data_IF_073906485349
#
_entry.id   IF_073906485349
#
_cell.length_a   1.000
_cell.length_b   1.000
_cell.length_c   1.000
_cell.angle_alpha   90.00
_cell.angle_beta   90.00
_cell.angle_gamma   90.00
#
_symmetry.space_group_name_H-M   'P 1'
#
loop_
_entity.id
_entity.type
_entity.pdbx_description
1 polymer ?
#
# COMPACT_ATOMS: atom_id res chain seq x y z
N UNK A 1 -5.32 -2.13 -13.56
CA UNK A 1 -6.11 -2.38 -14.89
C UNK A 1 -5.37 -2.35 -16.01
N UNK A 2 -4.97 -3.59 -16.25
CA UNK A 2 -3.97 -3.75 -17.57
C UNK A 2 -4.31 -2.75 -18.45
N UNK A 3 -3.63 -1.90 -19.11
CA UNK A 3 -4.24 -0.70 -20.24
C UNK A 3 -4.06 -1.34 -21.76
N UNK A 4 -3.93 -2.83 -21.72
CA UNK A 4 -4.18 -3.38 -23.33
C UNK A 4 -5.27 -3.78 -23.75
N UNK A 5 -6.23 -4.50 -22.60
CA UNK A 5 -7.90 -4.38 -22.96
C UNK A 5 -8.72 -3.68 -23.49
N UNK A 6 -8.71 -3.05 -24.45
CA UNK A 6 -9.49 -2.31 -24.83
C UNK A 6 -9.25 -2.23 -26.39
N UNK A 7 -8.64 -3.24 -26.68
CA UNK A 7 -8.86 -3.88 -28.31
C UNK A 7 -10.08 -5.04 -28.74
N UNK A 8 -11.36 -5.22 -29.63
CA UNK A 8 -12.14 -5.89 -29.58
C UNK A 8 -11.34 -7.32 -29.37
N UNK A 9 -10.46 -7.69 -29.96
CA UNK A 9 -9.76 -9.01 -30.04
C UNK A 9 -9.70 -9.42 -28.74
N UNK A 10 -9.73 -9.21 -27.46
CA UNK A 10 -9.48 -9.63 -26.46
C UNK A 10 -11.20 -9.96 -25.78
N UNK A 11 -12.28 -9.01 -26.08
CA UNK A 11 -12.88 -8.73 -25.53
C UNK A 11 -14.05 -10.14 -25.91
N UNK A 12 -13.94 -10.45 -26.95
CA UNK A 12 -14.77 -11.46 -27.86
C UNK A 12 -13.90 -13.03 -27.55
N UNK A 13 -13.05 -13.04 -26.80
CA UNK A 13 -12.76 -14.68 -26.18
C UNK A 13 -12.06 -15.21 -27.09
N UNK A 14 -11.53 -14.80 -28.58
CA UNK A 14 -10.54 -15.26 -29.94
C UNK A 14 -9.59 -16.01 -29.42
N UNK A 15 -8.61 -15.51 -28.25
CA UNK A 15 -7.36 -15.23 -27.92
C UNK A 15 -7.00 -15.48 -26.38
N UNK A 16 -5.99 -16.43 -26.10
CA UNK A 16 -6.07 -16.82 -24.68
C UNK A 16 -4.50 -16.50 -24.82
N UNK A 17 -4.06 -15.48 -23.64
CA UNK A 17 -2.60 -15.13 -23.38
C UNK A 17 -2.07 -16.81 -22.53
N UNK A 18 -0.99 -16.91 -22.76
CA UNK A 18 -0.17 -17.74 -22.32
C UNK A 18 0.17 -17.51 -20.55
N UNK A 19 0.00 -18.48 -19.54
CA UNK A 19 0.22 -17.73 -18.70
C UNK A 19 1.53 -17.65 -18.03
N UNK A 20 2.63 -17.82 -18.51
CA UNK A 20 4.02 -18.03 -17.98
C UNK A 20 4.60 -17.13 -19.35
N UNK A 21 4.31 -16.86 -20.50
CA UNK A 21 5.01 -15.90 -21.68
C UNK A 21 3.71 -14.87 -21.82
N UNK A 22 3.92 -13.68 -21.48
CA UNK A 22 3.10 -12.76 -21.52
C UNK A 22 3.23 -12.34 -23.21
N UNK A 23 4.21 -12.35 -24.12
CA UNK A 23 4.07 -12.54 -25.57
C UNK A 23 3.10 -13.48 -26.28
N UNK A 24 3.46 -14.57 -25.51
CA UNK A 24 2.73 -15.62 -26.46
C UNK A 24 0.83 -15.72 -26.50
N UNK A 25 0.46 -15.58 -27.21
CA UNK A 25 -1.02 -15.73 -27.54
C UNK A 25 -1.28 -16.91 -28.29
N UNK A 26 -2.40 -17.76 -27.70
CA UNK A 26 -3.23 -18.87 -28.21
C UNK A 26 -4.59 -18.66 -28.88
N UNK A 27 -4.45 -18.98 -30.42
CA UNK A 27 -6.26 -18.39 -31.00
C UNK A 27 -7.12 -19.86 -30.06
N UNK A 28 -8.20 -19.44 -30.21
CA UNK A 28 -9.06 -20.45 -29.30
C UNK A 28 -10.22 -21.01 -30.75
N UNK A 29 -9.97 -20.52 -31.62
CA UNK A 29 -11.15 -20.97 -32.53
C UNK A 29 -10.43 -22.29 -33.10
N UNK A 30 -11.65 -23.28 -33.41
CA UNK A 30 -11.39 -24.88 -33.34
C UNK A 30 -11.55 -25.15 -34.88
N UNK A 31 -9.34 -25.54 -35.35
CA UNK A 31 -9.64 -25.42 -36.64
C UNK A 31 -8.73 -24.51 -37.13
N UNK A 32 -8.25 -23.73 -36.30
CA UNK A 32 -7.00 -22.78 -36.85
C UNK A 32 -6.07 -23.31 -36.75
N UNK A 33 -5.24 -23.48 -38.14
CA UNK A 33 -4.15 -23.51 -38.97
C UNK A 33 -3.09 -23.39 -38.21
N UNK A 34 -2.95 -21.63 -37.45
CA UNK A 34 -1.65 -21.22 -36.74
C UNK A 34 -2.30 -20.94 -35.72
N UNK A 35 -2.17 -21.53 -34.52
CA UNK A 35 -3.30 -21.11 -33.13
C UNK A 35 -1.83 -20.70 -32.55
N UNK A 36 -0.90 -20.68 -32.66
CA UNK A 36 0.70 -19.92 -31.30
C UNK A 36 0.87 -18.72 -32.68
N UNK A 37 0.38 -17.63 -32.17
CA UNK A 37 0.69 -15.99 -32.10
C UNK A 37 1.77 -15.32 -30.93
N UNK A 38 2.92 -14.78 -31.89
CA UNK A 38 3.54 -13.63 -30.90
C UNK A 38 2.94 -12.02 -31.37
N UNK A 39 2.92 -11.86 -29.87
CA UNK A 39 2.55 -10.58 -29.49
C UNK A 39 3.53 -9.23 -30.22
N UNK A 40 4.70 -9.31 -30.24
CA UNK A 40 5.65 -9.03 -30.23
C UNK A 40 6.84 -9.67 -31.56
N UNK A 41 7.15 -8.64 -32.58
CA UNK A 41 8.64 -8.97 -33.36
C UNK A 41 9.68 -8.80 -32.32
N UNK A 42 11.04 -9.30 -32.57
CA UNK A 42 12.04 -8.96 -31.64
C UNK A 42 12.43 -7.19 -31.76
N UNK A 43 12.30 -6.81 -30.97
CA UNK A 43 12.96 -5.35 -30.24
C UNK A 43 11.62 -4.48 -29.85
N UNK A 44 10.25 -4.75 -30.24
CA UNK A 44 9.04 -4.12 -30.01
C UNK A 44 8.04 -4.04 -29.03
N UNK A 45 7.56 -3.36 -28.32
CA UNK A 45 6.51 -3.50 -27.53
C UNK A 45 5.26 -4.45 -28.11
N UNK A 46 4.46 -5.30 -27.21
CA UNK A 46 3.75 -5.93 -27.20
C UNK A 46 2.34 -5.45 -27.46
N UNK A 47 2.31 -5.52 -28.89
CA UNK A 47 0.67 -4.80 -29.74
C UNK A 47 -0.14 -5.88 -30.00
N UNK A 48 -1.41 -5.69 -30.62
CA UNK A 48 -3.08 -6.33 -31.05
C UNK A 48 -2.76 -6.28 -32.20
N UNK A 49 -1.96 -5.92 -33.11
CA UNK A 49 -1.87 -5.49 -34.41
C UNK A 49 -1.59 -6.99 -34.90
N UNK A 50 -1.19 -8.03 -34.95
CA UNK A 50 -0.93 -9.27 -34.99
C UNK A 50 -2.03 -10.73 -34.73
N UNK A 51 -2.71 -9.77 -34.22
CA UNK A 51 -3.95 -10.78 -33.34
C UNK A 51 -5.39 -10.22 -34.29
N UNK A 52 -5.39 -8.75 -34.45
CA UNK A 52 -6.04 -8.65 -35.54
C UNK A 52 -6.05 -9.32 -37.15
N UNK A 53 -4.91 -8.98 -37.06
CA UNK A 53 -4.44 -9.48 -38.83
C UNK A 53 -4.60 -10.87 -38.57
N UNK A 54 -4.09 -11.59 -37.50
CA UNK A 54 -4.55 -12.80 -37.69
C UNK A 54 -6.01 -13.02 -38.01
N UNK A 55 -6.58 -13.21 -37.03
CA UNK A 55 -8.65 -12.73 -36.97
C UNK A 55 -9.43 -12.53 -37.89
N UNK A 56 -8.80 -11.45 -38.98
CA UNK A 56 -9.06 -11.40 -40.28
C UNK A 56 -9.11 -12.03 -41.27
N UNK A 57 -7.78 -12.51 -41.28
CA UNK A 57 -7.43 -13.42 -42.26
C UNK A 57 -7.97 -14.71 -42.07
N UNK A 58 -7.38 -15.72 -41.38
CA UNK A 58 -7.87 -17.07 -40.73
C UNK A 58 -9.49 -17.04 -40.43
N UNK A 59 -9.96 -16.23 -39.45
CA UNK A 59 -11.28 -16.20 -38.82
C UNK A 59 -11.92 -14.75 -39.26
N UNK A 60 -12.13 -14.44 -40.79
CA UNK A 60 -13.00 -13.83 -41.00
C UNK A 60 -14.29 -13.28 -40.45
N UNK A 61 -15.01 -14.68 -40.09
CA UNK A 61 -16.54 -14.88 -39.48
C UNK A 61 -16.18 -14.24 -38.22
N UNK A 62 -15.47 -14.71 -37.41
CA UNK A 62 -15.91 -14.55 -35.83
C UNK A 62 -14.83 -13.75 -35.76
N UNK A 63 -13.94 -12.88 -36.61
CA UNK A 63 -13.57 -11.65 -36.50
C UNK A 63 -14.70 -10.62 -36.60
N UNK A 64 -15.44 -10.89 -37.62
CA UNK A 64 -16.44 -9.96 -37.90
C UNK A 64 -17.83 -9.75 -36.72
N UNK A 65 -18.05 -11.46 -36.50
CA UNK A 65 -18.96 -11.35 -35.19
C UNK A 65 -18.53 -10.67 -33.50
N UNK A 66 -17.14 -10.62 -33.20
CA UNK A 66 -16.14 -9.99 -32.75
C UNK A 66 -16.72 -8.46 -32.44
N UNK A 67 -16.57 -8.04 -33.47
CA UNK A 67 -16.33 -6.53 -33.65
C UNK A 67 -17.95 -5.90 -33.59
N UNK A 68 -18.84 -6.74 -34.48
CA UNK A 68 -20.29 -6.43 -34.20
C UNK A 68 -20.97 -6.42 -32.89
N UNK A 69 -20.20 -8.06 -31.90
CA UNK A 69 -20.19 -7.35 -30.71
C UNK A 69 -20.01 -6.58 -29.93
N UNK A 70 -18.70 -6.50 -30.16
CA UNK A 70 -17.98 -4.71 -29.38
C UNK A 70 -18.94 -4.00 -29.75
N UNK A 71 -19.15 -3.04 -30.88
CA UNK A 71 -19.84 -2.12 -31.38
C UNK A 71 -20.94 -2.11 -30.72
N UNK A 72 -21.83 -3.14 -30.20
CA UNK A 72 -23.08 -3.28 -29.95
C UNK A 72 -23.18 -2.66 -28.50
N UNK A 73 -21.99 -3.76 -27.93
CA UNK A 73 -21.49 -3.11 -26.50
C UNK A 73 -21.04 -1.40 -25.97
N UNK A 74 -20.17 -0.86 -26.89
CA UNK A 74 -20.04 0.32 -27.04
C UNK A 74 -21.49 0.97 -27.23
N UNK A 75 -22.21 0.57 -28.04
CA UNK A 75 -23.30 1.61 -28.62
C UNK A 75 -23.98 1.61 -27.28
N UNK A 76 -24.32 0.36 -26.57
CA UNK A 76 -25.16 0.27 -25.26
C UNK A 76 -24.60 0.98 -23.91
N UNK A 77 -23.09 1.12 -23.83
CA UNK A 77 -22.92 2.03 -23.23
C UNK A 77 -22.61 3.44 -23.59
N UNK A 78 -23.30 3.72 -24.75
CA UNK A 78 -22.75 5.37 -24.87
C UNK A 78 -24.49 5.69 -24.61
N UNK A 79 -25.40 4.61 -25.24
CA UNK A 79 -26.98 4.56 -24.59
C UNK A 79 -27.32 4.91 -23.24
N UNK A 80 -26.82 4.01 -22.61
CA UNK A 80 -26.58 4.25 -21.09
C UNK A 80 -26.28 5.81 -20.53
N UNK A 81 -25.31 6.60 -21.26
CA UNK A 81 -24.34 7.39 -21.25
C UNK A 81 -25.83 8.69 -21.54
N UNK A 82 -26.06 8.98 -22.80
CA UNK A 82 -27.30 9.68 -23.02
C UNK A 82 -28.49 9.61 -22.25
N UNK A 83 -29.12 8.38 -21.56
CA UNK A 83 -30.50 8.83 -20.99
C UNK A 83 -30.14 9.44 -19.35
N UNK A 84 -28.70 9.87 -19.08
CA UNK A 84 -28.31 10.55 -17.97
C UNK A 84 -27.87 12.28 -18.36
N UNK A 85 -28.25 12.81 -19.72
CA UNK A 85 -28.22 13.82 -20.56
C UNK A 85 -29.16 14.47 -20.97
N UNK A 86 -30.42 14.28 -20.45
CA UNK A 86 -31.64 14.92 -21.52
C UNK A 86 -31.96 16.26 -21.37
N UNK A 87 -31.18 16.67 -20.53
CA UNK A 87 -31.75 18.52 -20.84
C UNK A 87 -29.95 18.78 -21.82
N UNK A 88 -30.48 19.64 -22.79
CA UNK A 88 -29.84 20.69 -23.81
C UNK A 88 -29.19 18.80 -24.95
N UNK A 89 -30.02 19.75 -26.38
CA UNK A 89 -29.55 19.27 -27.94
C UNK A 89 -27.93 19.49 -28.10
N UNK A 90 -27.71 18.66 -28.57
CA UNK A 90 -26.45 18.83 -29.81
C UNK A 90 -26.52 18.26 -30.89
N UNK A 91 -26.69 18.85 -31.90
CA UNK A 91 -25.88 18.00 -33.23
C UNK A 91 -24.80 17.09 -33.63
N UNK A 92 -25.10 16.16 -34.43
CA UNK A 92 -23.74 15.42 -35.09
C UNK A 92 -22.41 16.06 -35.09
N UNK A 93 -21.35 15.39 -34.42
CA UNK A 93 -20.35 16.01 -34.88
C UNK A 93 -19.66 14.91 -35.65
N UNK A 94 -18.61 15.24 -36.62
CA UNK A 94 -17.53 14.37 -37.45
C UNK A 94 -16.48 14.39 -36.75
N UNK A 95 -15.47 13.54 -36.17
CA UNK A 95 -14.67 13.90 -35.40
C UNK A 95 -13.55 14.64 -35.39
N UNK A 96 -13.85 15.90 -35.74
CA UNK A 96 -12.97 17.50 -35.80
C UNK A 96 -12.16 17.05 -34.34
N UNK A 97 -10.83 17.21 -34.51
CA UNK A 97 -9.99 17.67 -33.44
C UNK A 97 -10.91 18.76 -32.51
N UNK A 98 -11.40 18.50 -31.67
CA UNK A 98 -12.12 19.53 -31.09
C UNK A 98 -10.88 20.14 -30.09
N UNK A 99 -10.26 21.25 -30.74
CA UNK A 99 -9.96 22.18 -29.67
C UNK A 99 -10.45 22.38 -28.41
N UNK A 100 -10.13 21.77 -26.94
CA UNK A 100 -10.75 21.95 -25.96
C UNK A 100 -10.61 23.34 -25.58
N UNK A 101 -12.13 23.22 -24.89
CA UNK A 101 -12.33 24.92 -24.62
C UNK A 101 -11.78 25.41 -23.74
N UNK A 102 -11.30 26.86 -22.90
CA UNK A 102 -10.65 27.00 -21.95
C UNK A 102 -10.82 26.81 -20.61
N UNK A 103 -12.44 26.55 -20.57
CA UNK A 103 -12.62 25.68 -19.57
C UNK A 103 -12.27 24.34 -19.47
N UNK A 104 -12.43 23.10 -20.20
CA UNK A 104 -11.99 21.86 -20.41
C UNK A 104 -10.35 21.82 -20.28
N UNK A 105 -9.71 23.05 -20.84
CA UNK A 105 -8.32 22.82 -20.86
C UNK A 105 -7.69 23.39 -18.99
N UNK A 106 -8.68 24.43 -18.70
CA UNK A 106 -8.23 24.30 -17.27
C UNK A 106 -8.92 23.51 -16.23
N UNK A 107 -9.93 23.22 -16.35
CA UNK A 107 -10.16 21.99 -15.44
C UNK A 107 -9.21 20.73 -16.05
N UNK A 108 -8.83 20.47 -17.17
CA UNK A 108 -7.37 19.73 -17.49
C UNK A 108 -6.23 19.97 -16.26
N UNK A 109 -6.12 21.23 -16.51
CA UNK A 109 -4.85 21.56 -15.47
C UNK A 109 -5.12 21.57 -14.12
N UNK A 110 -6.24 21.63 -13.85
CA UNK A 110 -6.38 22.03 -12.30
C UNK A 110 -5.87 21.18 -11.58
N UNK A 111 -5.23 21.12 -9.97
CA UNK A 111 -4.91 20.49 -9.11
C UNK A 111 -5.77 18.94 -8.85
N UNK A 112 -5.53 18.01 -8.15
CA UNK A 112 -6.42 17.16 -7.78
C UNK A 112 -7.24 17.95 -6.60
N UNK A 113 -7.99 16.86 -6.17
CA UNK A 113 -8.94 17.47 -4.89
C UNK A 113 -8.02 16.24 -3.95
N UNK A 114 -8.17 17.50 -2.84
CA UNK A 114 -7.70 16.20 -1.41
C UNK A 114 -7.51 14.84 -1.29
N UNK A 115 -9.27 14.22 -1.84
CA UNK A 115 -9.96 12.97 -1.95
C UNK A 115 -9.93 12.42 -3.12
N UNK A 116 -8.66 13.00 -4.05
CA UNK A 116 -8.76 12.56 -5.27
C UNK A 116 -7.90 10.87 -4.91
N UNK A 117 -8.15 9.90 -5.49
CA UNK A 117 -7.39 8.49 -5.08
C UNK A 117 -5.79 8.79 -5.52
N UNK A 118 -5.43 9.86 -6.57
CA UNK A 118 -4.04 9.61 -6.71
C UNK A 118 -3.40 10.84 -5.46
N UNK A 119 -4.09 12.01 -5.28
CA UNK A 119 -3.82 12.47 -4.05
C UNK A 119 -3.26 11.57 -2.84
N UNK A 120 -4.64 10.80 -2.44
CA UNK A 120 -4.48 9.88 -1.47
C UNK A 120 -3.15 9.00 -1.37
N UNK A 121 -2.92 8.26 -2.82
CA UNK A 121 -1.53 7.77 -2.88
C UNK A 121 -0.28 8.64 -2.47
N UNK A 122 -0.33 9.73 -3.09
CA UNK A 122 0.70 10.67 -2.95
C UNK A 122 1.38 11.22 -1.19
N UNK A 123 -0.25 11.11 -0.82
CA UNK A 123 -0.16 11.53 0.81
C UNK A 123 0.61 10.06 1.29
N UNK A 124 -0.13 8.98 1.33
CA UNK A 124 0.57 7.42 1.93
C UNK A 124 2.00 7.39 1.69
N UNK A 125 2.22 7.80 0.21
CA UNK A 125 3.80 7.58 -0.18
C UNK A 125 4.52 8.43 1.08
N UNK A 126 4.16 9.90 1.04
CA UNK A 126 5.02 11.46 1.84
C UNK A 126 5.40 10.74 3.06
N UNK A 127 3.82 10.36 3.44
CA UNK A 127 3.71 9.78 5.35
C UNK A 127 4.85 8.13 5.45
N UNK A 128 4.47 7.64 4.80
CA UNK A 128 5.81 6.73 4.24
C UNK A 128 6.90 6.96 4.71
N UNK A 129 7.50 7.63 3.37
CA UNK A 129 8.53 8.08 3.73
C UNK A 129 9.13 8.97 4.84
N UNK A 130 7.82 10.36 5.53
CA UNK A 130 8.28 10.51 6.82
C UNK A 130 8.27 9.51 7.79
N UNK A 131 7.70 8.53 7.95
CA UNK A 131 7.78 7.45 9.29
C UNK A 131 8.90 6.68 9.30
N UNK A 132 9.25 6.10 7.41
CA UNK A 132 10.67 5.19 7.49
C UNK A 132 12.03 5.86 7.46
N UNK A 133 11.95 7.47 7.05
CA UNK A 133 13.81 7.88 7.30
C UNK A 133 13.15 9.01 8.57
N UNK A 134 12.72 8.83 9.52
CA UNK A 134 12.09 9.59 10.57
C UNK A 134 12.03 10.95 10.61
N UNK A 135 11.66 11.41 9.48
CA UNK A 135 11.30 13.10 8.96
C UNK A 135 10.27 13.45 9.96
N UNK A 136 10.58 15.37 10.45
CA UNK A 136 9.72 15.82 10.60
C UNK A 136 8.73 16.11 9.49
N UNK A 137 7.50 16.17 10.10
CA UNK A 137 6.09 16.66 9.30
C UNK A 137 6.42 17.72 8.42
N UNK A 138 7.02 18.92 9.05
CA UNK A 138 7.13 19.71 8.43
C UNK A 138 7.71 19.78 6.95
N UNK A 139 8.44 18.74 6.80
CA UNK A 139 9.28 18.36 5.67
C UNK A 139 7.96 18.63 4.53
N UNK A 140 6.63 18.46 4.74
CA UNK A 140 5.94 18.44 3.76
C UNK A 140 5.79 20.11 3.02
N UNK A 141 5.82 20.67 4.16
CA UNK A 141 6.40 22.38 3.76
C UNK A 141 7.21 22.94 3.73
N UNK A 142 8.48 21.92 3.33
CA UNK A 142 10.05 22.55 2.72
C UNK A 142 10.02 23.30 1.42
N UNK A 143 10.10 24.38 0.98
CA UNK A 143 9.92 24.63 0.04
C UNK A 143 10.73 24.32 -0.99
N UNK A 144 12.27 23.71 -0.78
CA UNK A 144 12.33 22.50 -1.86
C UNK A 144 11.75 21.63 -1.90
N UNK A 145 11.36 21.01 -1.15
CA UNK A 145 10.07 19.78 -1.28
C UNK A 145 9.30 19.54 -2.03
N UNK A 146 8.43 21.28 -1.92
CA UNK A 146 7.01 21.56 -2.41
C UNK A 146 7.69 21.74 -4.36
N UNK A 147 8.49 22.52 -4.39
CA UNK A 147 9.11 22.77 -5.55
C UNK A 147 9.30 21.40 -6.63
N UNK A 148 9.81 20.63 -5.65
CA UNK A 148 10.36 19.48 -6.60
C UNK A 148 9.21 18.49 -6.99
N UNK A 149 8.55 18.76 -5.95
CA UNK A 149 6.67 17.34 -5.99
C UNK A 149 5.66 18.35 -6.91
N UNK A 150 5.89 19.62 -7.29
CA UNK A 150 5.12 20.38 -8.28
C UNK A 150 5.53 20.27 -9.48
N UNK A 151 6.96 20.30 -9.95
CA UNK A 151 7.56 20.02 -11.26
C UNK A 151 7.54 18.27 -11.52
N UNK A 152 6.96 17.58 -10.56
CA UNK A 152 7.44 16.10 -10.70
C UNK A 152 5.94 15.37 -10.87
N UNK A 153 4.98 15.78 -10.07
CA UNK A 153 3.94 15.59 -10.00
C UNK A 153 2.65 17.02 -10.24
N UNK A 154 2.61 17.87 -11.58
CA UNK A 154 2.22 18.75 -11.11
C UNK A 154 0.58 19.19 -10.82
N UNK A 155 -0.02 18.10 -10.63
CA UNK A 155 -1.42 18.33 -10.60
C UNK A 155 -1.49 17.95 -9.15
N UNK A 156 -0.26 17.32 -8.20
CA UNK A 156 -0.57 17.07 -6.29
C UNK A 156 -0.24 18.26 -6.01
N UNK A 157 -1.38 18.69 -4.64
CA UNK A 157 -0.83 20.03 -4.25
C UNK A 157 -0.53 18.85 -2.25
N UNK A 158 0.55 19.24 -1.90
CA UNK A 158 0.98 18.35 -0.84
C UNK A 158 0.32 19.55 0.14
N UNK A 159 -1.05 18.58 1.11
CA UNK A 159 -1.08 19.29 2.30
C UNK A 159 -0.50 19.95 3.18
N UNK A 160 -0.46 20.62 4.18
CA UNK A 160 0.37 20.95 5.30
C UNK A 160 0.64 19.97 6.54
N UNK A 161 1.77 20.11 7.08
CA UNK A 161 2.28 19.15 8.07
C UNK A 161 0.78 18.66 9.24
N UNK A 162 0.16 19.46 9.75
CA UNK A 162 -1.25 18.92 10.30
C UNK A 162 -2.16 17.93 9.68
N UNK A 163 -2.42 17.85 7.99
CA UNK A 163 -3.19 17.08 7.68
C UNK A 163 -2.24 15.48 8.48
N UNK A 164 -0.62 15.82 7.69
CA UNK A 164 -0.24 14.49 8.08
C UNK A 164 -0.08 14.06 9.32
N UNK A 165 -0.21 14.76 10.07
CA UNK A 165 -0.29 14.45 12.25
C UNK A 165 -1.46 13.74 12.24
N UNK A 166 -2.74 15.01 11.80
CA UNK A 166 -3.89 14.43 12.63
C UNK A 166 -4.87 13.30 11.29
N UNK A 167 -4.60 13.52 10.59
CA UNK A 167 -5.19 12.35 9.40
C UNK A 167 -4.48 11.12 8.90
N UNK A 168 -3.52 11.50 7.89
CA UNK A 168 -2.21 10.72 7.67
C UNK A 168 -1.62 9.46 8.51
N UNK A 169 -0.87 9.67 9.09
CA UNK A 169 -0.29 9.31 10.42
C UNK A 169 -0.99 8.23 11.22
N UNK A 170 -2.05 8.84 11.96
CA UNK A 170 -2.86 8.13 12.78
C UNK A 170 -3.42 7.21 11.57
N UNK A 171 -3.78 6.58 10.55
CA UNK A 171 -4.43 5.82 9.60
C UNK A 171 -3.03 4.83 9.35
N UNK A 172 -2.34 5.21 9.08
CA UNK A 172 -0.91 4.28 8.80
C UNK A 172 0.01 3.55 10.06
N UNK A 173 -0.55 4.30 11.27
CA UNK A 173 -0.01 3.55 12.25
C UNK A 173 -0.70 2.58 12.95
N UNK A 174 -2.70 2.90 12.75
CA UNK A 174 -3.44 1.66 12.89
C UNK A 174 -3.55 0.62 12.44
N UNK A 175 -2.91 0.54 10.57
CA UNK A 175 -2.97 -0.67 9.92
C UNK A 175 -1.68 -1.41 10.43
N UNK A 176 -0.71 -0.69 10.75
CA UNK A 176 0.87 -0.90 10.98
C UNK A 176 0.65 -1.84 12.30
N UNK A 177 -0.12 -1.26 13.04
CA UNK A 177 -0.61 -1.70 14.71
C UNK A 177 -1.34 -3.37 14.65
N UNK A 178 -2.25 -3.12 13.50
CA UNK A 178 -3.00 -4.26 13.16
C UNK A 178 -2.50 -5.22 12.59
N UNK A 179 -1.24 -4.84 11.68
CA UNK A 179 -0.30 -5.88 11.46
C UNK A 179 0.94 -6.58 11.91
N UNK A 180 0.88 -5.80 13.23
CA UNK A 180 2.14 -6.30 14.59
C UNK A 180 1.31 -6.85 15.28
N UNK A 181 -0.47 -6.80 15.48
CA UNK A 181 -1.31 -7.41 16.23
C UNK A 181 -1.59 -9.15 16.12
N UNK A 182 -1.56 -9.13 14.43
CA UNK A 182 -1.98 -10.92 13.64
C UNK A 182 -0.77 -11.29 14.03
N UNK A 183 0.51 -10.56 13.94
CA UNK A 183 2.03 -11.76 13.42
C UNK A 183 1.89 -11.92 15.20
N UNK A 184 2.29 -10.87 16.17
CA UNK A 184 1.78 -11.44 17.60
C UNK A 184 1.08 -12.63 17.96
N UNK A 185 -0.59 -12.40 17.56
CA UNK A 185 -1.09 -13.46 17.71
C UNK A 185 -0.72 -15.05 16.85
N UNK A 186 -0.24 -14.85 15.70
CA UNK A 186 -0.06 -16.14 15.03
C UNK A 186 1.66 -16.72 15.80
N UNK A 187 2.39 -16.17 16.51
CA UNK A 187 3.42 -16.42 17.32
C UNK A 187 2.93 -17.82 18.19
N UNK A 188 3.54 -18.96 18.10
CA UNK A 188 3.06 -19.92 19.10
C UNK A 188 3.75 -19.41 20.26
N UNK A 189 5.09 -18.88 20.60
CA UNK A 189 5.71 -18.50 21.20
C UNK A 189 6.70 -17.13 20.62
N UNK A 190 6.85 -15.64 21.97
CA UNK A 190 7.38 -14.83 21.77
C UNK A 190 8.41 -14.69 23.14
N UNK A 191 9.04 -14.36 23.00
CA UNK A 191 10.58 -13.65 23.65
C UNK A 191 10.32 -11.71 24.00
N UNK A 192 10.27 -11.37 25.23
CA UNK A 192 10.43 -9.63 24.64
C UNK A 192 11.68 -9.36 25.46
N UNK A 193 12.01 -8.05 25.07
CA UNK A 193 12.79 -7.17 25.64
C UNK A 193 12.22 -5.80 25.76
N UNK A 194 12.79 -5.37 26.99
CA UNK A 194 12.22 -4.02 27.81
C UNK A 194 13.53 -3.55 28.02
N UNK A 195 13.01 -1.73 28.11
CA UNK A 195 14.51 -0.95 28.15
C UNK A 195 14.32 0.61 28.31
N UNK A 196 14.59 1.12 29.73
CA UNK A 196 13.96 2.40 30.07
C UNK A 196 15.42 3.60 30.50
N UNK A 197 15.18 4.39 29.15
CA UNK A 197 16.47 5.00 29.25
C UNK A 197 16.29 6.83 28.99
N UNK A 198 17.15 7.71 30.08
CA UNK A 198 16.84 8.60 29.63
C UNK A 198 17.64 9.44 28.40
N UNK A 199 16.83 10.00 27.93
CA UNK A 199 17.33 11.01 27.03
C UNK A 199 18.49 11.85 27.30
N UNK A 200 19.43 11.88 26.85
CA UNK A 200 20.34 12.92 27.08
C UNK A 200 20.44 14.60 26.97
N UNK A 201 19.56 14.52 25.70
CA UNK A 201 18.86 15.94 25.14
C UNK A 201 18.09 16.50 26.07
N UNK A 202 16.91 15.88 26.20
CA UNK A 202 15.52 16.42 26.65
C UNK A 202 15.48 16.25 28.32
N UNK A 203 16.42 15.14 28.76
CA UNK A 203 16.37 14.41 30.34
C UNK A 203 15.29 13.86 30.96
N UNK A 204 14.50 13.49 29.39
CA UNK A 204 12.99 12.89 29.39
C UNK A 204 12.78 11.16 29.55
N UNK A 205 12.42 10.35 30.45
CA UNK A 205 12.64 9.10 30.71
C UNK A 205 11.65 8.14 29.50
N UNK A 206 12.31 7.92 28.86
CA UNK A 206 11.62 6.75 28.04
C UNK A 206 11.45 5.16 28.52
N UNK A 207 10.55 4.02 27.77
CA UNK A 207 10.51 2.97 27.71
C UNK A 207 10.07 2.01 26.55
N UNK A 208 10.76 1.06 26.44
CA UNK A 208 10.25 0.55 24.86
C UNK A 208 10.00 -1.20 25.56
N UNK A 209 9.05 -1.15 24.69
CA UNK A 209 8.92 -3.08 24.78
C UNK A 209 8.90 -3.76 23.49
N UNK A 210 10.14 -4.90 23.45
CA UNK A 210 10.17 -5.43 21.67
C UNK A 210 9.69 -6.94 21.78
N UNK A 211 8.75 -7.13 21.11
CA UNK A 211 8.63 -8.66 21.17
C UNK A 211 9.75 -9.40 19.84
N UNK A 212 9.89 -10.33 19.96
CA UNK A 212 10.92 -11.07 19.61
C UNK A 212 10.35 -12.72 19.12
N UNK A 213 9.75 -13.00 17.19
CA UNK A 213 9.20 -14.16 17.28
C UNK A 213 9.53 -14.79 16.19
N UNK A 214 9.86 -16.57 16.31
CA UNK A 214 10.23 -16.96 15.18
C UNK A 214 9.06 -17.56 14.74
N UNK A 215 9.02 -17.66 13.41
CA UNK A 215 8.20 -18.26 12.92
C UNK A 215 8.51 -19.41 12.38
N UNK A 216 7.50 -19.81 12.23
CA UNK A 216 7.61 -21.75 11.74
C UNK A 216 8.56 -22.12 10.78
N UNK A 217 8.69 -21.10 9.72
CA UNK A 217 9.69 -21.31 8.69
C UNK A 217 11.10 -20.70 9.38
N UNK A 218 11.29 -20.40 10.07
CA UNK A 218 12.54 -19.77 11.12
C UNK A 218 12.67 -18.95 10.91
N UNK A 219 11.98 -18.07 10.76
CA UNK A 219 12.13 -16.76 10.29
C UNK A 219 12.17 -15.92 11.66
N UNK A 220 12.86 -14.93 12.04
CA UNK A 220 13.29 -14.32 12.81
C UNK A 220 12.38 -12.81 13.06
N UNK A 221 11.14 -12.31 13.98
CA UNK A 221 10.97 -11.34 13.09
C UNK A 221 10.80 -10.10 14.38
N UNK A 222 11.09 -9.17 14.37
CA UNK A 222 11.29 -8.41 15.95
C UNK A 222 10.21 -6.98 15.52
N UNK A 223 9.17 -7.07 16.24
CA UNK A 223 8.47 -6.17 16.53
C UNK A 223 8.13 -5.00 17.51
N UNK A 224 8.37 -3.85 17.54
CA UNK A 224 7.96 -2.76 18.85
C UNK A 224 6.70 -2.35 19.44
N UNK A 225 6.46 -3.25 20.68
CA UNK A 225 4.86 -3.26 20.61
C UNK A 225 4.76 -2.19 21.46
N UNK A 226 5.60 -1.10 22.01
CA UNK A 226 5.44 0.14 23.03
C UNK A 226 7.04 0.91 22.91
N UNK A 227 6.74 1.80 22.37
CA UNK A 227 8.23 2.98 22.70
C UNK A 227 7.50 4.08 23.08
N UNK A 228 7.64 4.33 24.36
CA UNK A 228 7.21 6.33 24.75
C UNK A 228 7.30 6.38 25.57
N UNK A 229 6.79 7.82 25.98
CA UNK A 229 7.68 9.26 26.88
C UNK A 229 7.22 8.37 28.18
N UNK A 230 7.96 8.19 29.50
CA UNK A 230 7.76 7.43 30.78
C UNK A 230 8.29 8.65 32.22
N UNK A 231 7.64 9.59 32.16
CA UNK A 231 8.21 10.79 32.77
C UNK A 231 7.63 9.96 34.41
N UNK A 232 6.80 9.29 34.75
CA UNK A 232 6.23 8.76 36.26
C UNK A 232 7.40 8.10 36.66
N UNK A 233 8.02 8.07 37.95
CA UNK A 233 8.26 7.31 38.89
C UNK A 233 8.53 6.32 38.38
N UNK A 234 10.05 5.90 37.83
CA UNK A 234 10.06 4.21 37.30
C UNK A 234 10.33 2.96 38.32
N UNK A 235 8.90 3.28 39.17
CA UNK A 235 8.25 2.02 40.23
C UNK A 235 8.38 0.33 39.54
N UNK A 236 8.28 -0.19 39.77
CA UNK A 236 7.90 -1.61 39.60
C UNK A 236 6.46 -1.54 38.90
N UNK A 237 5.35 -0.80 39.65
CA UNK A 237 4.09 -0.84 39.40
C UNK A 237 4.22 0.12 38.05
N UNK A 238 4.31 1.18 37.76
CA UNK A 238 4.57 1.45 36.72
C UNK A 238 4.53 1.20 35.87
N UNK A 239 6.06 0.05 35.42
CA UNK A 239 6.51 -0.60 34.64
C UNK A 239 5.89 -2.03 34.59
N UNK A 240 4.99 -2.49 35.53
CA UNK A 240 4.44 -3.56 35.38
C UNK A 240 3.16 -3.30 34.57
N UNK A 241 2.33 -1.82 34.85
CA UNK A 241 1.18 -1.34 34.02
C UNK A 241 1.74 -1.09 32.92
N UNK A 242 2.81 -0.31 32.16
CA UNK A 242 2.83 -0.20 30.95
C UNK A 242 3.27 -1.69 30.03
N UNK A 243 3.76 -2.30 30.61
CA UNK A 243 3.82 -3.54 30.34
C UNK A 243 2.34 -4.53 29.37
N UNK A 244 2.14 -4.79 30.55
CA UNK A 244 0.62 -5.25 30.81
C UNK A 244 -0.58 -4.41 29.66
N UNK A 245 -1.07 -3.26 30.30
CA UNK A 245 -1.22 -2.33 28.64
C UNK A 245 -0.77 -2.76 27.35
N UNK A 246 0.63 -2.91 27.13
CA UNK A 246 0.91 -3.51 25.51
C UNK A 246 0.46 -5.10 26.00
N UNK A 247 0.33 -5.66 26.39
CA UNK A 247 0.25 -7.29 25.94
C UNK A 247 -1.15 -7.00 25.98
N UNK A 248 -2.24 -6.56 26.56
CA UNK A 248 -3.41 -6.39 26.38
C UNK A 248 -3.70 -5.51 24.75
N UNK A 249 -3.48 -4.72 24.22
CA UNK A 249 -3.46 -4.18 23.28
C UNK A 249 -3.05 -4.63 22.10
N UNK A 250 -2.10 -6.11 22.43
CA UNK A 250 -1.75 -6.80 20.66
C UNK A 250 -2.37 -7.94 21.06
N UNK A 251 -3.45 -8.25 22.43
CA UNK A 251 -3.93 -9.22 22.70
C UNK A 251 -2.86 -10.90 22.75
N UNK A 252 -1.67 -10.58 24.02
CA UNK A 252 -0.48 -11.68 23.75
C UNK A 252 -1.02 -12.33 24.83
N UNK A 253 -1.62 -13.11 25.06
CA UNK A 253 -1.49 -14.14 26.34
C UNK A 253 -0.14 -14.05 27.12
N UNK A 254 -0.10 -14.13 28.69
CA UNK A 254 1.11 -14.35 28.90
C UNK A 254 1.89 -15.73 28.88
N UNK A 255 1.01 -16.54 28.67
CA UNK A 255 1.65 -18.29 28.20
C UNK A 255 2.08 -18.43 26.85
N UNK A 256 2.22 -17.61 26.53
CA UNK A 256 2.85 -17.11 24.50
C UNK A 256 4.16 -16.53 25.18
N UNK A 257 4.54 -16.11 26.10
CA UNK A 257 5.68 -15.13 26.23
C UNK A 257 6.89 -16.46 26.87
N UNK A 258 7.95 -16.56 26.53
CA UNK A 258 9.38 -17.30 26.98
C UNK A 258 9.71 -16.61 28.29
N UNK A 259 10.72 -15.38 27.93
CA UNK A 259 11.02 -14.98 28.93
C UNK A 259 11.05 -13.22 28.18
N UNK A 260 11.15 -12.68 29.55
CA UNK A 260 11.34 -11.17 29.43
C UNK A 260 13.03 -10.55 30.10
N UNK A 261 13.65 -9.89 28.87
CA UNK A 261 14.82 -9.82 29.30
C UNK A 261 15.03 -8.38 29.50
N UNK A 262 15.28 -7.77 30.11
CA UNK A 262 15.71 -6.50 30.87
C UNK A 262 17.04 -5.68 31.15
N UNK A 263 17.15 -4.93 32.10
CA UNK A 263 18.48 -4.63 33.04
C UNK A 263 17.98 -5.29 34.28
N UNK A 264 19.34 -5.35 34.81
CA UNK A 264 19.14 -6.13 36.17
C UNK A 264 18.54 -5.00 37.37
N UNK A 265 18.01 -4.09 36.96
CA UNK A 265 17.49 -2.70 38.05
C UNK A 265 16.24 -3.26 38.87
N UNK A 266 16.53 -2.91 39.93
CA UNK A 266 15.51 -3.31 41.34
C UNK A 266 14.24 -3.06 40.67
N UNK A 267 13.41 -1.91 39.93
CA UNK A 267 12.20 -1.96 39.93
C UNK A 267 11.71 -2.95 38.56
N UNK A 268 12.61 -3.22 37.60
CA UNK A 268 13.02 -3.86 36.46
C UNK A 268 12.38 -5.24 37.03
N UNK A 269 13.42 -5.77 38.13
CA UNK A 269 13.09 -6.96 38.78
C UNK A 269 11.92 -7.35 39.81
N UNK A 270 11.60 -6.22 40.06
CA UNK A 270 10.28 -6.34 40.53
C UNK A 270 9.07 -6.81 40.27
N UNK A 271 9.29 -5.72 39.01
CA UNK A 271 8.47 -5.73 38.22
C UNK A 271 8.22 -7.26 37.48
N UNK A 272 8.54 -7.18 36.73
CA UNK A 272 8.83 -9.09 36.11
C UNK A 272 8.29 -10.16 36.78
N UNK A 273 8.76 -10.13 38.30
CA UNK A 273 8.22 -11.01 39.37
C UNK A 273 6.43 -10.41 39.27
N UNK A 274 6.29 -9.55 39.53
CA UNK A 274 4.96 -9.07 39.67
C UNK A 274 4.27 -9.66 38.77
N UNK A 275 4.63 -9.55 37.34
CA UNK A 275 3.93 -10.12 36.02
C UNK A 275 3.81 -11.53 35.92
N UNK A 276 4.75 -12.31 36.35
CA UNK A 276 4.78 -13.44 36.57
C UNK A 276 4.87 -14.04 35.01
N UNK A 277 6.14 -13.98 34.66
CA UNK A 277 6.77 -14.37 33.33
C UNK A 277 8.50 -14.18 33.98
N UNK A 278 9.44 -15.38 33.28
CA UNK A 278 10.34 -15.57 33.39
C UNK A 278 11.12 -13.89 32.81
N UNK A 279 11.72 -13.61 33.84
CA UNK A 279 13.00 -12.49 34.03
C UNK A 279 14.59 -13.08 33.47
N UNK A 280 14.96 -12.52 32.38
CA UNK A 280 16.55 -13.08 31.85
C UNK A 280 16.89 -11.44 31.61
N UNK A 281 18.45 -11.25 32.99
CA UNK A 281 19.22 -10.08 32.83
C UNK A 281 19.87 -9.82 31.78
N UNK A 282 19.96 -9.07 30.74
CA UNK A 282 20.79 -8.51 30.12
C UNK A 282 22.31 -8.49 30.02
N UNK A 283 23.02 -9.98 29.65
CA UNK A 283 24.16 -10.10 29.24
C UNK A 283 24.99 -8.43 29.32
N UNK A 284 24.61 -7.66 28.56
CA UNK A 284 25.66 -6.68 28.01
C UNK A 284 25.41 -5.43 29.21
N UNK A 285 25.07 -6.02 30.26
CA UNK A 285 25.05 -5.02 31.61
C UNK A 285 25.61 -5.91 32.62
N UNK A 286 25.45 -6.95 32.72
CA UNK A 286 25.95 -8.01 33.48
C UNK A 286 28.42 -7.84 33.11
N UNK A 287 28.38 -7.40 32.33
CA UNK A 287 29.88 -7.33 31.66
C UNK A 287 30.30 -6.18 31.79
N UNK A 288 29.88 -5.12 33.07
CA UNK A 288 30.58 -3.61 33.14
C UNK A 288 30.90 -4.32 34.66
#
# INVERSE_FOLDING_TARGET
>A
MDKNLRSWVWLSGLFKKDPIDKFKVTCTVQGCSKPDINRKKQGQKAGTSNLISHANIHHPTEAKAAKDLHDKKEQEKNAKKRFRTEDTETVKVYDVKRQKTLQQTWSSAAPWDINDEKSKEYHYLIAEWIAVDCRPFTTAEDVGFVRIMNKAVPKYTIPGRDYFTTKIMPDIYERVQNKVKILAKSANNMSLTTDIWKSKHSEESFISLTGHILSTDFEHHTVVLRSQHFPDCHTALNITTMINKALIMYEIPKHKIHFICSDNAANMTSSLNTIGVTHLPCFCILSN
#
